data_IF_420854278862
#
_entry.id   IF_420854278862
#
_cell.length_a   1.000
_cell.length_b   1.000
_cell.length_c   1.000
_cell.angle_alpha   90.00
_cell.angle_beta   90.00
_cell.angle_gamma   90.00
#
_symmetry.space_group_name_H-M   'P 1'
#
loop_
_entity.id
_entity.type
_entity.pdbx_description
1 polymer ?
#
# COMPACT_ATOMS: atom_id res chain seq x y z
N UNK A 1 19.41 2.75 9.42
CA UNK A 1 18.43 1.58 9.23
C UNK A 1 19.32 0.78 8.85
N UNK A 2 19.19 -0.78 9.06
CA UNK A 2 19.74 -1.77 8.77
C UNK A 2 19.18 -2.17 7.39
N UNK A 3 20.00 -2.62 6.57
CA UNK A 3 19.58 -3.32 5.21
C UNK A 3 19.35 -5.04 5.68
N UNK A 4 18.42 -5.28 5.75
CA UNK A 4 18.24 -6.80 5.02
C UNK A 4 18.62 -7.57 4.19
N UNK A 5 17.69 -7.37 2.73
CA UNK A 5 18.10 -7.85 1.60
C UNK A 5 17.77 -6.99 0.61
N UNK A 6 18.50 -7.05 -0.59
CA UNK A 6 18.35 -6.06 -1.77
C UNK A 6 18.30 -6.97 -3.01
N UNK A 7 16.83 -6.96 -3.48
CA UNK A 7 17.00 -7.53 -4.95
C UNK A 7 15.85 -6.97 -5.91
N UNK A 8 16.03 -6.94 -6.79
CA UNK A 8 15.47 -5.90 -8.25
C UNK A 8 13.95 -5.77 -7.80
N UNK A 9 13.50 -7.09 -7.19
CA UNK A 9 12.38 -7.81 -6.93
C UNK A 9 10.73 -6.94 -6.31
N UNK A 10 11.56 -6.54 -4.86
CA UNK A 10 11.26 -5.83 -3.80
C UNK A 10 12.18 -4.52 -3.65
N UNK A 11 12.79 -4.31 -3.95
CA UNK A 11 13.77 -3.29 -3.64
C UNK A 11 14.89 -3.60 -2.75
N UNK A 12 15.87 -2.31 -2.03
CA UNK A 12 16.20 -2.36 -0.86
C UNK A 12 15.34 -2.62 0.26
N UNK A 13 15.42 -4.06 1.11
CA UNK A 13 14.35 -4.10 2.66
C UNK A 13 15.02 -3.62 3.69
N UNK A 14 14.92 -2.83 4.57
CA UNK A 14 15.26 -1.91 5.86
C UNK A 14 14.26 -2.32 6.98
N UNK A 15 15.06 -3.14 7.62
CA UNK A 15 14.20 -3.33 8.86
C UNK A 15 13.83 -2.14 9.96
N UNK A 16 12.67 -2.47 10.03
CA UNK A 16 11.76 -0.98 10.82
C UNK A 16 11.40 -1.54 11.91
N UNK A 17 10.50 -2.69 11.90
CA UNK A 17 9.97 -3.02 13.82
C UNK A 17 10.63 -4.51 14.24
N UNK A 18 10.84 -5.13 14.63
CA UNK A 18 11.46 -6.35 15.24
C UNK A 18 10.56 -7.02 16.41
N UNK A 19 9.76 -8.12 15.93
CA UNK A 19 8.60 -8.51 16.71
C UNK A 19 9.07 -9.80 17.30
N UNK A 20 10.09 -10.60 17.05
CA UNK A 20 11.36 -11.93 17.19
C UNK A 20 12.60 -11.72 17.60
N UNK A 21 13.46 -11.97 18.41
CA UNK A 21 15.13 -11.66 18.22
C UNK A 21 15.39 -12.57 18.79
N UNK A 22 16.11 -13.90 18.13
CA UNK A 22 17.16 -14.80 18.37
C UNK A 22 17.85 -14.68 17.74
N UNK A 23 19.46 -14.35 17.82
CA UNK A 23 20.73 -14.26 17.99
C UNK A 23 20.13 -13.80 16.04
N UNK A 24 19.97 -12.42 16.23
CA UNK A 24 19.14 -11.97 15.15
C UNK A 24 17.76 -11.55 15.11
N UNK A 25 17.47 -10.64 14.34
CA UNK A 25 16.09 -10.65 14.00
C UNK A 25 15.63 -11.71 13.23
N UNK A 26 14.12 -12.41 13.95
CA UNK A 26 14.07 -13.79 13.29
C UNK A 26 12.33 -13.37 12.76
N UNK A 27 11.70 -12.55 13.58
CA UNK A 27 10.84 -11.97 12.84
C UNK A 27 10.70 -10.31 12.74
N UNK A 28 10.05 -9.87 11.85
CA UNK A 28 9.95 -7.78 11.79
C UNK A 28 9.27 -7.85 10.88
N UNK A 29 9.21 -6.85 10.56
CA UNK A 29 8.46 -5.82 9.70
C UNK A 29 9.87 -4.90 9.06
N UNK A 30 9.45 -4.85 7.58
CA UNK A 30 10.29 -3.83 6.58
C UNK A 30 9.91 -3.45 5.34
N UNK A 31 10.38 -2.16 5.26
CA UNK A 31 10.08 -0.94 4.31
C UNK A 31 11.15 -1.10 2.95
N UNK A 32 10.65 -1.11 1.65
CA UNK A 32 11.75 -0.80 1.14
C UNK A 32 11.77 1.04 0.88
N UNK A 33 12.27 1.44 -0.50
CA UNK A 33 12.77 2.52 -0.84
C UNK A 33 11.24 3.37 -1.83
N UNK A 34 10.58 2.83 -1.74
CA UNK A 34 8.93 2.86 -2.67
C UNK A 34 8.03 3.38 -1.44
N UNK A 35 8.22 2.52 0.06
CA UNK A 35 7.49 3.11 0.75
C UNK A 35 6.44 1.56 0.66
N UNK A 36 6.86 0.67 0.35
CA UNK A 36 5.99 -0.58 0.19
C UNK A 36 6.69 -1.22 1.36
N UNK A 37 5.45 -1.81 1.90
CA UNK A 37 5.76 -2.65 3.50
C UNK A 37 5.48 -4.55 3.01
N UNK A 38 5.97 -5.09 4.45
CA UNK A 38 6.86 -6.33 4.48
C UNK A 38 6.71 -6.92 5.32
N UNK A 39 5.99 -8.20 5.42
CA UNK A 39 6.47 -8.68 7.11
C UNK A 39 7.62 -9.82 6.53
N UNK A 40 8.42 -9.81 7.40
CA UNK A 40 9.41 -10.66 6.96
C UNK A 40 9.42 -11.69 8.08
N UNK A 41 9.88 -13.18 7.89
CA UNK A 41 9.46 -14.25 8.74
C UNK A 41 10.84 -15.43 8.24
N UNK A 42 11.20 -15.85 9.61
CA UNK A 42 12.62 -16.76 8.92
C UNK A 42 11.74 -17.70 9.08
N UNK A 43 12.36 -19.33 8.29
CA UNK A 43 11.99 -20.45 8.21
C UNK A 43 13.03 -21.69 8.87
N UNK A 44 14.00 -21.18 8.75
CA UNK A 44 15.03 -21.96 9.15
C UNK A 44 16.17 -21.78 8.59
N UNK A 45 17.08 -22.55 9.25
CA UNK A 45 18.61 -22.75 8.72
C UNK A 45 18.98 -23.78 7.87
N UNK A 46 18.90 -23.61 6.40
CA UNK A 46 20.26 -25.21 5.71
C UNK A 46 22.03 -24.63 5.80
N UNK A 47 22.14 -25.88 5.55
CA UNK A 47 23.92 -25.53 5.41
C UNK A 47 24.47 -24.55 5.20
N UNK A 48 24.15 -23.99 3.90
CA UNK A 48 24.63 -22.78 3.20
C UNK A 48 24.10 -21.42 3.33
N UNK A 49 22.39 -21.53 3.72
CA UNK A 49 21.82 -20.27 3.91
C UNK A 49 20.90 -20.53 4.90
N UNK A 50 20.31 -18.98 4.92
CA UNK A 50 19.36 -18.54 5.90
C UNK A 50 18.26 -18.65 4.98
N UNK A 51 16.93 -19.55 5.21
CA UNK A 51 15.37 -19.33 4.68
C UNK A 51 14.41 -18.22 5.58
N UNK A 52 13.91 -17.30 4.36
CA UNK A 52 13.02 -16.40 4.94
C UNK A 52 12.16 -16.17 4.09
N UNK A 53 10.72 -15.87 4.86
CA UNK A 53 9.67 -15.54 3.70
C UNK A 53 9.32 -13.85 3.98
N UNK A 54 9.09 -13.47 2.99
CA UNK A 54 9.15 -12.18 2.60
C UNK A 54 7.83 -12.13 1.77
N UNK A 55 6.31 -11.34 2.80
CA UNK A 55 5.28 -11.15 2.60
C UNK A 55 4.60 -10.02 2.45
N UNK A 56 4.38 -9.52 1.23
CA UNK A 56 3.78 -8.07 1.14
C UNK A 56 2.70 -8.11 1.50
N UNK A 57 2.70 -6.94 2.38
CA UNK A 57 1.50 -6.83 3.81
C UNK A 57 1.06 -5.15 3.63
N UNK A 58 0.11 -5.14 3.86
CA UNK A 58 -0.50 -3.24 4.12
C UNK A 58 0.21 -3.45 5.18
N UNK A 59 0.44 -1.87 5.80
CA UNK A 59 0.58 -1.20 6.75
C UNK A 59 -0.63 -1.35 8.10
N UNK A 60 -1.36 -1.49 7.58
CA UNK A 60 -2.95 -1.59 7.96
C UNK A 60 -2.89 -2.99 8.74
N UNK A 61 -2.44 -3.83 8.31
CA UNK A 61 -2.10 -5.59 8.46
C UNK A 61 -1.39 -5.54 9.49
N UNK A 62 -0.28 -4.74 9.43
CA UNK A 62 0.77 -4.60 10.40
C UNK A 62 0.78 -4.33 11.54
N UNK A 63 -0.14 -2.82 11.55
CA UNK A 63 -0.53 -2.28 12.67
C UNK A 63 -1.35 -3.28 13.77
N UNK A 64 -2.27 -3.81 13.06
CA UNK A 64 -3.61 -4.86 13.33
C UNK A 64 -2.72 -6.04 14.14
N UNK A 65 -1.75 -6.78 13.37
CA UNK A 65 -1.11 -6.92 14.59
C UNK A 65 0.05 -7.05 15.49
N UNK A 66 0.59 -5.30 15.60
CA UNK A 66 1.04 -4.90 16.68
C UNK A 66 0.20 -4.91 17.62
N UNK A 67 -0.82 -4.54 17.32
CA UNK A 67 -2.03 -4.07 18.32
C UNK A 67 -2.73 -5.89 19.00
N UNK A 68 -2.39 -6.59 18.54
CA UNK A 68 -2.97 -7.97 19.02
C UNK A 68 -4.01 -8.43 18.58
N UNK A 69 -4.73 -7.20 17.03
CA UNK A 69 -5.86 -7.58 16.83
C UNK A 69 -5.48 -8.85 15.64
N UNK A 70 -4.68 -9.24 15.34
CA UNK A 70 -3.97 -10.45 14.57
C UNK A 70 -2.86 -11.40 15.01
N UNK A 71 -3.15 -12.47 14.99
CA UNK A 71 -1.77 -13.33 15.44
C UNK A 71 -1.16 -13.87 14.30
N UNK A 72 0.33 -14.66 14.60
CA UNK A 72 1.38 -14.86 13.40
C UNK A 72 0.93 -15.89 12.59
N UNK A 73 -0.24 -16.67 12.76
CA UNK A 73 -0.48 -17.67 12.12
C UNK A 73 -1.53 -16.95 10.81
N UNK A 74 -2.47 -15.92 11.23
CA UNK A 74 -3.49 -15.33 10.44
C UNK A 74 -2.35 -14.46 9.43
N UNK A 75 -1.66 -13.84 9.97
CA UNK A 75 -0.82 -12.79 9.29
C UNK A 75 -0.04 -13.76 7.98
N UNK A 76 0.17 -14.86 8.30
CA UNK A 76 1.14 -15.69 7.70
C UNK A 76 -0.16 -16.55 6.08
N UNK A 77 -1.28 -16.77 6.45
CA UNK A 77 -2.09 -17.60 6.12
C UNK A 77 -2.64 -16.60 4.77
N UNK A 78 -3.41 -15.13 5.91
CA UNK A 78 -4.40 -14.56 5.00
C UNK A 78 -3.88 -13.56 4.00
N UNK A 79 -2.53 -13.80 3.90
CA UNK A 79 -1.98 -13.17 2.47
C UNK A 79 -2.74 -12.07 1.35
N UNK A 80 -3.10 -10.86 1.88
CA UNK A 80 -3.39 -9.71 0.35
C UNK A 80 -2.99 -10.38 -0.96
N UNK A 81 -1.66 -10.74 -1.16
CA UNK A 81 -1.47 -11.32 -2.31
C UNK A 81 -1.67 -12.33 -2.40
N UNK A 82 -1.62 -12.88 -3.77
CA UNK A 82 -1.25 -14.61 -4.14
C UNK A 82 -0.07 -15.09 -3.97
N UNK A 83 1.15 -14.36 -4.24
CA UNK A 83 2.18 -14.72 -4.22
C UNK A 83 3.26 -14.15 -2.92
N UNK A 84 4.49 -14.79 -2.39
CA UNK A 84 5.37 -13.72 -1.70
C UNK A 84 6.27 -14.47 -2.22
N UNK A 85 7.56 -14.15 -1.27
CA UNK A 85 8.61 -13.94 -2.09
C UNK A 85 9.68 -15.15 -0.61
N UNK A 86 10.46 -16.39 -1.23
CA UNK A 86 10.91 -16.99 -0.80
C UNK A 86 12.36 -16.61 -0.77
N UNK A 87 13.08 -16.69 -0.25
CA UNK A 87 14.53 -15.58 0.33
C UNK A 87 15.28 -15.91 0.86
N UNK A 88 16.59 -16.64 -0.04
CA UNK A 88 17.60 -17.15 0.49
C UNK A 88 19.00 -16.55 0.49
N UNK A 89 19.32 -16.39 2.11
CA UNK A 89 20.63 -15.45 2.23
C UNK A 89 21.39 -16.67 2.36
N UNK A 90 22.67 -16.02 2.06
CA UNK A 90 23.48 -16.89 2.11
C UNK A 90 24.69 -16.48 3.57
N UNK A 91 25.21 -17.38 4.05
CA UNK A 91 26.17 -16.87 5.05
C UNK A 91 27.55 -16.52 4.56
N UNK A 92 28.03 -17.07 3.41
CA UNK A 92 29.23 -16.52 2.81
C UNK A 92 28.57 -15.43 1.78
N UNK A 93 29.36 -14.37 2.30
CA UNK A 93 29.20 -12.92 1.46
C UNK A 93 29.90 -13.36 0.02
N UNK A 94 30.07 -14.41 -0.64
CA UNK A 94 30.54 -14.54 -1.62
C UNK A 94 29.60 -14.95 -3.09
N UNK A 95 28.57 -15.80 -1.79
CA UNK A 95 27.27 -15.73 -2.66
C UNK A 95 26.30 -14.74 -2.68
N UNK A 96 25.69 -15.20 -3.96
CA UNK A 96 24.73 -14.08 -4.22
C UNK A 96 23.11 -14.43 -3.75
N UNK A 97 22.02 -13.61 -3.33
CA UNK A 97 20.97 -14.07 -2.47
C UNK A 97 19.96 -14.58 -3.66
N UNK A 98 19.59 -15.39 -3.22
CA UNK A 98 18.53 -16.66 -3.86
C UNK A 98 17.16 -16.19 -3.60
N UNK A 99 16.33 -15.60 -4.44
CA UNK A 99 15.22 -15.22 -4.52
C UNK A 99 14.12 -16.16 -5.32
N UNK A 100 13.00 -16.60 -5.30
CA UNK A 100 12.00 -17.08 -5.49
C UNK A 100 10.81 -16.93 -5.21
N UNK A 101 9.66 -16.96 -6.28
CA UNK A 101 8.29 -16.93 -5.92
C UNK A 101 7.26 -18.15 -5.46
N UNK A 102 6.76 -17.85 -4.74
CA UNK A 102 6.08 -18.98 -3.82
C UNK A 102 4.48 -18.51 -4.28
N UNK A 103 3.76 -19.46 -4.78
CA UNK A 103 2.21 -18.83 -4.58
C UNK A 103 1.91 -19.10 -2.62
N UNK A 104 1.08 -18.21 -2.14
CA UNK A 104 0.50 -18.35 -1.05
C UNK A 104 -0.22 -19.45 -0.32
N UNK A 105 -0.51 -20.55 -1.43
CA UNK A 105 -0.87 -22.01 -0.98
C UNK A 105 0.30 -22.70 -0.29
N UNK A 106 1.61 -22.44 -0.89
CA UNK A 106 2.78 -23.18 -0.64
C UNK A 106 3.59 -22.18 1.22
N UNK A 107 2.51 -21.77 1.80
CA UNK A 107 2.91 -21.58 3.50
C UNK A 107 2.49 -22.76 4.27
N UNK A 108 1.75 -23.47 3.66
CA UNK A 108 1.68 -24.31 4.36
C UNK A 108 3.04 -25.43 4.08
N UNK A 109 3.59 -25.55 3.28
CA UNK A 109 4.78 -26.57 3.46
C UNK A 109 5.75 -26.50 4.44
N UNK A 110 5.86 -25.10 5.32
CA UNK A 110 5.97 -24.85 6.92
C UNK A 110 5.45 -25.41 7.93
N UNK A 111 6.33 -25.74 8.84
CA UNK A 111 5.19 -26.12 10.57
C UNK A 111 4.95 -24.54 11.03
N UNK A 112 3.61 -24.42 10.62
CA UNK A 112 3.10 -22.83 11.12
C UNK A 112 2.92 -22.17 12.66
N UNK A 113 3.16 -21.62 13.06
CA UNK A 113 2.48 -21.26 14.35
C UNK A 113 1.35 -21.66 14.86
N UNK A 114 1.30 -21.73 16.05
CA UNK A 114 -0.09 -22.01 16.72
C UNK A 114 -0.73 -20.46 16.51
N UNK A 115 -1.89 -20.72 17.01
CA UNK A 115 -3.28 -20.09 17.02
C UNK A 115 -3.15 -18.66 17.78
N UNK A 116 -2.59 -18.68 19.04
CA UNK A 116 -2.85 -18.42 19.93
C UNK A 116 -1.53 -17.55 19.97
N UNK A 117 -0.57 -17.20 19.20
CA UNK A 117 0.63 -16.46 19.26
C UNK A 117 0.74 -15.43 18.47
N UNK A 118 0.70 -13.99 19.23
CA UNK A 118 0.91 -12.93 19.31
C UNK A 118 2.04 -12.59 19.67
N UNK A 119 1.85 -10.84 19.31
CA UNK A 119 2.92 -10.44 19.25
C UNK A 119 3.16 -9.91 21.09
N UNK A 120 4.64 -10.13 21.24
CA UNK A 120 5.18 -10.02 22.77
C UNK A 120 5.06 -8.63 22.88
N UNK A 121 6.38 -8.31 21.73
CA UNK A 121 7.47 -7.43 22.29
C UNK A 121 7.87 -6.83 20.54
N UNK A 122 7.62 -5.52 20.69
CA UNK A 122 7.89 -4.41 19.72
C UNK A 122 9.38 -3.36 19.55
N UNK A 123 10.45 -4.02 18.96
CA UNK A 123 11.46 -3.09 19.15
C UNK A 123 11.35 -2.23 17.69
N UNK A 124 11.49 -1.02 18.05
CA UNK A 124 11.85 -0.13 17.08
C UNK A 124 13.32 -0.51 16.62
N UNK A 125 13.72 -0.56 14.97
CA UNK A 125 14.93 -0.73 14.93
C UNK A 125 15.38 0.55 14.47
N UNK A 126 14.53 1.08 13.99
CA UNK A 126 14.69 2.37 12.83
C UNK A 126 13.24 3.08 12.34
N UNK A 127 13.78 4.94 12.42
CA UNK A 127 12.47 5.28 12.09
C UNK A 127 11.50 5.01 10.17
N UNK A 128 10.43 4.31 9.85
CA UNK A 128 9.72 4.13 8.81
C UNK A 128 10.49 5.17 7.85
N UNK A 129 10.77 4.91 6.70
CA UNK A 129 11.40 5.38 5.42
C UNK A 129 10.52 6.41 5.51
N UNK A 130 9.20 6.52 5.23
CA UNK A 130 8.71 7.25 5.55
C UNK A 130 8.30 7.79 6.68
N UNK A 131 9.25 9.19 7.25
CA UNK A 131 8.63 10.11 7.85
C UNK A 131 6.92 10.48 7.91
N UNK A 132 6.10 9.55 8.33
CA UNK A 132 4.78 10.28 9.18
C UNK A 132 4.04 9.63 9.19
N UNK A 133 3.30 9.11 10.75
CA UNK A 133 1.96 8.51 10.66
C UNK A 133 0.93 8.07 9.64
N UNK A 134 1.62 8.18 8.07
CA UNK A 134 0.58 8.26 6.98
C UNK A 134 -0.07 7.14 7.00
N UNK A 135 -1.46 6.58 7.41
CA UNK A 135 -2.03 5.28 7.02
C UNK A 135 -2.77 6.05 5.77
N UNK A 136 -2.96 4.99 4.95
CA UNK A 136 -3.50 4.58 3.59
C UNK A 136 -4.87 4.98 4.27
N UNK A 137 -5.67 6.29 3.45
CA UNK A 137 -6.96 6.65 4.10
C UNK A 137 -8.24 6.23 2.81
N UNK A 138 -7.59 6.74 1.70
CA UNK A 138 -8.19 6.42 0.55
C UNK A 138 -7.26 5.82 -0.68
N UNK A 139 -8.05 5.27 -1.69
CA UNK A 139 -7.23 4.80 -2.83
C UNK A 139 -8.31 5.74 -3.97
N UNK A 140 -7.21 5.85 -4.87
CA UNK A 140 -7.68 6.25 -6.43
C UNK A 140 -7.12 5.30 -7.18
N UNK A 141 -8.18 4.80 -7.85
CA UNK A 141 -8.04 3.65 -8.56
C UNK A 141 -8.65 4.31 -10.21
N UNK A 142 -7.08 3.92 -11.43
CA UNK A 142 -7.16 4.12 -12.34
C UNK A 142 -7.60 2.86 -13.14
N UNK A 143 -8.73 2.59 -14.11
CA UNK A 143 -8.87 1.41 -14.21
C UNK A 143 -9.60 1.51 -15.74
N UNK A 144 -9.48 0.44 -16.26
CA UNK A 144 -10.16 0.09 -18.12
C UNK A 144 -11.79 0.18 -18.10
N UNK A 145 -12.33 0.58 -18.37
CA UNK A 145 -13.54 0.07 -18.47
C UNK A 145 -14.24 -0.86 -19.32
N UNK A 146 -13.17 -1.18 -20.11
CA UNK A 146 -13.37 -2.05 -21.38
C UNK A 146 -12.06 -3.29 -21.42
N UNK A 147 -12.95 -4.52 -20.80
CA UNK A 147 -11.80 -5.51 -20.88
C UNK A 147 -11.08 -5.55 -21.89
N UNK A 148 -11.61 -5.68 -23.00
CA UNK A 148 -11.25 -6.15 -24.01
C UNK A 148 -10.34 -5.03 -25.16
N UNK A 149 -9.73 -4.21 -24.62
CA UNK A 149 -8.90 -2.85 -24.97
C UNK A 149 -7.37 -3.25 -24.46
N UNK A 150 -6.87 -3.93 -25.99
CA UNK A 150 -5.23 -4.13 -25.76
C UNK A 150 -4.87 -3.21 -25.26
N UNK A 151 -4.87 -1.70 -25.29
CA UNK A 151 -3.90 -0.20 -24.76
C UNK A 151 -4.11 -0.84 -22.73
N UNK A 152 -2.80 -0.32 -22.61
CA UNK A 152 -2.57 -0.39 -20.90
C UNK A 152 -2.79 1.12 -20.80
N UNK A 153 -3.60 1.41 -19.78
CA UNK A 153 -3.60 2.80 -19.09
C UNK A 153 -1.87 2.80 -19.44
N UNK A 154 -1.72 4.60 -19.58
CA UNK A 154 -0.28 4.92 -19.78
C UNK A 154 -0.14 5.84 -18.39
N UNK A 155 0.97 5.31 -17.75
CA UNK A 155 1.61 6.73 -16.49
C UNK A 155 0.62 7.86 -16.68
N UNK A 156 1.36 8.61 -17.93
CA UNK A 156 0.97 10.19 -18.28
C UNK A 156 -0.28 10.60 -18.24
N UNK A 157 -1.46 9.36 -18.47
CA UNK A 157 -3.15 9.94 -18.33
C UNK A 157 -3.33 9.34 -16.51
N UNK A 158 -2.23 8.88 -15.79
CA UNK A 158 -2.58 8.98 -14.45
C UNK A 158 -1.87 9.92 -14.00
N UNK A 159 -0.92 10.35 -14.02
CA UNK A 159 -0.56 11.87 -13.63
C UNK A 159 -1.45 12.84 -13.48
N UNK A 160 -2.00 13.17 -14.90
CA UNK A 160 -3.16 13.96 -15.23
C UNK A 160 -4.00 13.81 -14.48
N UNK A 161 -4.67 12.42 -14.47
CA UNK A 161 -6.06 12.22 -13.19
C UNK A 161 -5.64 12.76 -11.72
N UNK A 162 -4.59 12.55 -11.34
CA UNK A 162 -4.14 12.89 -10.06
C UNK A 162 -3.65 14.20 -9.90
N UNK A 163 -3.12 15.09 -10.86
CA UNK A 163 -3.38 16.42 -10.97
C UNK A 163 -4.40 17.25 -11.07
N UNK A 164 -5.31 16.57 -11.46
CA UNK A 164 -6.89 17.28 -11.55
C UNK A 164 -7.48 16.93 -10.50
N UNK A 165 -7.82 15.74 -9.91
CA UNK A 165 -7.63 15.06 -8.41
C UNK A 165 -8.03 15.89 -7.78
N UNK A 166 -6.07 16.21 -7.44
CA UNK A 166 -5.29 16.67 -6.39
C UNK A 166 -6.20 18.52 -6.21
N UNK A 167 -6.00 19.28 -7.81
CA UNK A 167 -6.77 20.77 -8.06
C UNK A 167 -7.85 20.74 -7.25
N UNK A 168 -9.01 19.80 -8.27
CA UNK A 168 -10.38 19.71 -7.37
C UNK A 168 -10.61 19.54 -5.92
N UNK A 169 -9.54 18.47 -5.13
CA UNK A 169 -9.85 18.48 -3.97
C UNK A 169 -9.45 19.70 -3.17
N UNK A 170 -8.04 20.50 -3.55
CA UNK A 170 -7.32 21.73 -3.36
C UNK A 170 -8.28 22.82 -3.21
N UNK A 171 -8.95 23.27 -4.67
CA UNK A 171 -9.85 24.13 -4.70
C UNK A 171 -11.12 23.52 -3.60
N UNK A 172 -11.63 22.41 -3.82
CA UNK A 172 -12.49 22.65 -2.34
C UNK A 172 -12.29 22.66 -0.71
N UNK A 173 -11.37 22.59 -0.76
CA UNK A 173 -11.03 22.86 0.70
C UNK A 173 -10.70 24.26 0.93
N UNK A 174 -9.91 24.81 -0.37
CA UNK A 174 -10.24 26.04 0.37
C UNK A 174 -11.04 27.30 0.03
N UNK A 175 -12.81 26.84 -0.86
CA UNK A 175 -13.64 27.25 -0.56
C UNK A 175 -14.58 27.18 0.81
N UNK A 176 -14.03 26.19 1.42
CA UNK A 176 -14.72 25.60 2.67
C UNK A 176 -13.64 25.74 4.02
N UNK A 177 -13.13 26.29 4.08
CA UNK A 177 -11.95 26.28 5.05
C UNK A 177 -11.62 25.19 5.92
N UNK A 178 -10.77 24.39 5.13
CA UNK A 178 -10.64 22.76 5.18
C UNK A 178 -9.23 22.72 5.46
N UNK A 179 -8.40 23.01 6.43
CA UNK A 179 -7.08 22.66 6.42
C UNK A 179 -6.90 21.24 6.10
N UNK A 180 -6.60 20.86 5.24
CA UNK A 180 -5.86 19.54 4.93
C UNK A 180 -4.86 19.28 4.11
N UNK A 181 -4.11 18.76 3.80
CA UNK A 181 -2.89 17.93 3.37
C UNK A 181 -3.12 16.34 2.40
N UNK A 182 -3.33 16.62 1.21
CA UNK A 182 -3.52 15.28 0.09
C UNK A 182 -2.06 14.94 -0.49
N UNK A 183 -1.69 13.88 0.18
CA UNK A 183 0.01 12.73 0.28
C UNK A 183 -0.47 11.99 -1.07
N UNK A 184 0.33 11.45 -2.05
CA UNK A 184 0.70 9.96 -2.66
C UNK A 184 1.29 9.37 -1.27
N UNK A 185 0.87 7.54 -1.19
CA UNK A 185 1.57 7.09 -0.21
C UNK A 185 2.82 5.89 -1.37
N UNK A 186 1.72 5.17 -1.74
CA UNK A 186 2.19 4.26 -3.10
C UNK A 186 1.44 4.45 -4.25
N UNK A 187 2.24 2.97 -5.26
CA UNK A 187 1.52 2.66 -6.34
C UNK A 187 1.41 1.63 -6.68
N UNK A 188 0.48 0.85 -6.81
CA UNK A 188 0.49 -0.85 -7.10
C UNK A 188 0.44 -1.21 -8.66
N UNK A 189 0.26 -1.90 -9.18
CA UNK A 189 0.46 -2.30 -10.67
C UNK A 189 -0.40 -3.55 -11.06
N UNK A 190 -1.20 -3.14 -12.09
CA UNK A 190 -2.61 -3.87 -12.10
C UNK A 190 -3.83 -2.61 -12.83
N UNK A 191 -4.86 -2.55 -12.03
CA UNK A 191 -5.33 -1.06 -12.22
C UNK A 191 -4.69 -0.32 -11.36
N UNK A 192 -4.28 0.93 -11.75
CA UNK A 192 -2.92 1.80 -11.32
C UNK A 192 -4.06 2.27 -10.15
N UNK A 193 -3.95 1.76 -8.75
CA UNK A 193 -3.90 2.08 -7.42
C UNK A 193 -3.20 3.08 -6.61
N UNK A 194 -3.32 4.03 -6.09
CA UNK A 194 -2.89 4.94 -5.87
C UNK A 194 -3.35 5.21 -4.04
N UNK A 195 -2.50 4.39 -3.31
CA UNK A 195 -2.98 4.91 -1.85
C UNK A 195 -2.46 6.74 -1.54
N UNK A 196 -3.63 7.15 -0.86
CA UNK A 196 -3.75 8.72 -0.79
C UNK A 196 -3.51 8.73 0.72
N UNK A 197 -3.33 9.59 1.57
CA UNK A 197 -3.37 10.00 3.04
C UNK A 197 -4.00 11.30 2.84
N UNK A 198 -5.10 11.60 3.51
CA UNK A 198 -5.92 12.79 3.59
C UNK A 198 -6.30 12.97 5.08
N UNK A 199 -6.12 14.05 5.51
CA UNK A 199 -6.52 14.32 6.85
C UNK A 199 -8.19 14.70 6.92
N UNK A 200 -8.63 15.05 5.73
CA UNK A 200 -10.05 15.36 5.84
C UNK A 200 -10.46 15.75 4.45
N UNK A 201 -11.23 14.85 3.96
CA UNK A 201 -11.41 14.28 2.88
C UNK A 201 -13.02 13.92 2.99
N UNK A 202 -13.79 13.68 4.00
CA UNK A 202 -15.06 12.95 4.11
C UNK A 202 -15.87 13.96 3.54
N UNK A 203 -15.91 15.69 3.75
CA UNK A 203 -17.08 16.08 3.31
C UNK A 203 -16.92 16.50 1.92
N UNK A 204 -15.81 15.89 1.10
CA UNK A 204 -15.79 15.96 -0.13
C UNK A 204 -16.10 15.07 -0.94
N UNK A 205 -16.26 13.63 -0.37
CA UNK A 205 -16.97 12.42 -0.22
C UNK A 205 -18.20 12.82 -0.45
N UNK A 206 -19.07 13.38 0.32
CA UNK A 206 -20.35 13.50 0.25
C UNK A 206 -20.59 14.38 -0.92
N UNK A 207 -19.74 15.61 -1.33
CA UNK A 207 -19.93 15.90 -2.85
C UNK A 207 -19.92 14.73 -3.52
N UNK A 208 -18.62 14.13 -3.96
CA UNK A 208 -18.91 13.43 -4.84
C UNK A 208 -19.37 12.31 -5.15
N UNK A 209 -20.17 11.72 -3.91
CA UNK A 209 -21.68 10.93 -4.15
C UNK A 209 -22.82 11.52 -4.49
N UNK A 210 -22.67 13.24 -4.37
CA UNK A 210 -24.15 13.68 -4.85
C UNK A 210 -24.47 13.64 -5.80
N UNK A 211 -22.73 14.19 -6.55
CA UNK A 211 -22.49 14.36 -7.71
C UNK A 211 -22.74 13.27 -8.81
N UNK A 212 -22.07 12.16 -8.22
CA UNK A 212 -22.05 10.94 -9.04
C UNK A 212 -23.27 10.58 -9.36
N UNK A 213 -24.60 11.01 -7.95
CA UNK A 213 -26.01 10.46 -8.08
C UNK A 213 -26.69 11.25 -9.69
N UNK A 214 -26.61 12.75 -9.49
CA UNK A 214 -26.90 13.73 -10.00
C UNK A 214 -26.74 12.93 -11.79
N UNK A 215 -25.62 12.94 -11.78
CA UNK A 215 -24.80 12.78 -13.30
C UNK A 215 -25.54 11.28 -14.14
N UNK A 216 -25.92 10.10 -12.88
CA UNK A 216 -26.07 8.65 -13.45
C UNK A 216 -27.44 8.98 -13.56
N UNK A 217 -28.46 9.66 -13.24
CA UNK A 217 -29.63 9.93 -13.03
C UNK A 217 -29.65 11.44 -14.50
N UNK A 218 -28.41 12.20 -15.18
CA UNK A 218 -28.59 12.72 -16.18
C UNK A 218 -29.05 14.29 -15.70
N UNK A 219 -29.56 14.78 -14.48
CA UNK A 219 -30.00 15.81 -13.54
C UNK A 219 -29.06 16.67 -14.18
N UNK A 220 -29.28 18.11 -14.19
CA UNK A 220 -28.29 18.77 -13.56
C UNK A 220 -27.70 19.13 -12.50
N UNK A 221 -26.26 19.29 -12.83
CA UNK A 221 -25.29 19.49 -12.21
C UNK A 221 -24.82 20.99 -11.07
N UNK A 222 -24.86 21.85 -12.40
CA UNK A 222 -24.51 22.73 -12.40
C UNK A 222 -24.75 23.43 -11.08
N UNK A 223 -25.79 23.72 -10.67
CA UNK A 223 -26.75 24.44 -9.84
C UNK A 223 -25.76 23.63 -8.27
N UNK A 224 -25.54 22.35 -8.55
CA UNK A 224 -25.09 21.64 -6.98
C UNK A 224 -23.61 21.87 -7.21
N UNK A 225 -22.86 22.25 -8.19
CA UNK A 225 -21.62 22.83 -8.16
C UNK A 225 -21.54 24.35 -7.87
N UNK A 226 -22.24 24.51 -8.50
CA UNK A 226 -22.15 26.41 -7.73
C UNK A 226 -22.65 26.44 -6.36
N UNK A 227 -23.33 25.54 -5.43
CA UNK A 227 -24.38 25.66 -4.06
C UNK A 227 -22.93 24.95 -3.07
N UNK A 228 -22.02 24.33 -3.27
CA UNK A 228 -20.69 23.24 -3.29
C UNK A 228 -19.72 24.55 -3.37
N UNK A 229 -19.31 25.67 -3.64
CA UNK A 229 -18.28 26.84 -4.44
C UNK A 229 -17.03 26.21 -4.82
N UNK A 230 -17.83 24.91 -5.97
CA UNK A 230 -17.18 23.80 -6.86
C UNK A 230 -16.68 24.65 -7.95
N UNK A 231 -15.59 25.41 -8.57
CA UNK A 231 -15.38 25.96 -9.88
C UNK A 231 -15.59 24.78 -10.69
N UNK A 232 -16.38 25.06 -11.47
CA UNK A 232 -16.59 24.39 -12.67
C UNK A 232 -15.96 23.65 -14.10
N UNK A 233 -15.39 24.47 -14.07
CA UNK A 233 -14.01 24.85 -14.70
C UNK A 233 -12.40 23.32 -14.50
N UNK A 234 -12.35 23.93 -13.48
CA UNK A 234 -11.95 22.43 -12.29
C UNK A 234 -12.53 20.93 -12.69
N UNK A 235 -13.86 20.89 -12.13
CA UNK A 235 -14.48 19.60 -11.95
C UNK A 235 -14.44 19.18 -13.58
N UNK A 236 -14.75 20.00 -14.47
CA UNK A 236 -14.84 19.80 -15.96
C UNK A 236 -13.43 19.15 -16.32
N UNK A 237 -12.17 19.60 -15.87
CA UNK A 237 -10.80 19.49 -16.52
C UNK A 237 -10.54 17.84 -15.98
N UNK A 238 -11.13 17.47 -14.45
CA UNK A 238 -11.39 16.32 -13.96
C UNK A 238 -12.12 15.47 -14.76
N UNK A 239 -13.00 15.71 -15.17
CA UNK A 239 -14.13 14.73 -16.27
C UNK A 239 -13.00 14.22 -17.32
N UNK A 240 -12.73 15.27 -17.73
CA UNK A 240 -12.05 15.38 -19.29
C UNK A 240 -10.70 14.24 -19.29
N UNK A 241 -10.34 14.38 -17.67
CA UNK A 241 -9.09 13.51 -17.61
C UNK A 241 -9.67 11.94 -17.48
N UNK A 242 -10.88 11.64 -17.05
CA UNK A 242 -11.35 10.19 -17.06
C UNK A 242 -12.13 10.03 -17.94
N UNK A 243 -11.99 10.85 -19.12
CA UNK A 243 -12.72 10.20 -20.37
C UNK A 243 -11.55 9.92 -21.75
N UNK A 244 -10.01 10.25 -21.18
CA UNK A 244 -9.43 9.66 -22.12
C UNK A 244 -8.29 8.41 -21.92
#
# INVERSE_FOLDING_TARGET
MELFASDPRFGKLRIINVYLEFDGPKIFYAENESGSTFFVYWVGDEEAFENWYVIPCSKSKIIAFEKKQLNLKTILEQQEQEYFYDVKLPFSSSEELIVDFKHRNKIAEIELPKENVFVKNIKIYAPSILENDLIPTHELIVSKTNKKSKKNVLLEHMSLVCDRFSELVFGFNKSHDIVSSLQPLNARYGSFAISLHAENLTKFEEFLAKVSELMIHKKDITSFLEEWDIDIKVFLNLLKAIEN
#
